data_IF_861242023006
#
_entry.id   IF_861242023006
#
_cell.length_a   1.000
_cell.length_b   1.000
_cell.length_c   1.000
_cell.angle_alpha   90.00
_cell.angle_beta   90.00
_cell.angle_gamma   90.00
#
_symmetry.space_group_name_H-M   'P 1'
#
loop_
_entity.id
_entity.type
_entity.pdbx_description
1 polymer ?
#
# COMPACT_ATOMS: atom_id res chain seq x y z
N UNK A 1 10.88 -11.71 -7.07
CA UNK A 1 10.00 -10.30 -7.14
C UNK A 1 8.83 -10.52 -7.22
N UNK A 2 8.67 -10.15 -8.59
CA UNK A 2 7.36 -9.88 -9.32
C UNK A 2 6.72 -11.06 -9.43
N UNK A 3 6.37 -12.15 -9.40
CA UNK A 3 5.38 -13.08 -10.00
C UNK A 3 4.24 -13.33 -8.93
N UNK A 4 4.40 -13.38 -7.50
CA UNK A 4 3.48 -13.28 -6.47
C UNK A 4 2.70 -11.97 -6.27
N UNK A 5 3.46 -10.65 -6.08
CA UNK A 5 3.19 -9.37 -5.69
C UNK A 5 2.16 -8.74 -6.56
N UNK A 6 2.68 -9.16 -8.32
CA UNK A 6 1.86 -9.13 -9.42
C UNK A 6 0.77 -9.53 -9.53
N UNK A 7 0.83 -10.77 -8.89
CA UNK A 7 -0.45 -11.87 -9.30
C UNK A 7 -1.47 -11.38 -8.23
N UNK A 8 -1.18 -11.34 -6.85
CA UNK A 8 -1.95 -10.89 -6.08
C UNK A 8 -2.51 -9.35 -6.31
N UNK A 9 -1.14 -8.15 -7.53
CA UNK A 9 -2.07 -6.94 -7.13
C UNK A 9 -3.24 -7.05 -8.21
N UNK A 10 -3.49 -8.15 -9.55
CA UNK A 10 -4.23 -8.69 -10.52
C UNK A 10 -5.22 -8.77 -9.87
N UNK A 11 -5.69 -9.94 -8.88
CA UNK A 11 -6.49 -10.72 -7.92
C UNK A 11 -6.93 -9.58 -7.49
N UNK A 12 -6.47 -8.94 -6.44
CA UNK A 12 -7.14 -7.78 -5.77
C UNK A 12 -8.18 -6.81 -6.09
N UNK A 13 -7.33 -6.22 -7.59
CA UNK A 13 -7.99 -4.90 -8.23
C UNK A 13 -9.33 -5.50 -8.90
N UNK A 14 -9.19 -7.08 -9.36
CA UNK A 14 -10.54 -7.59 -9.62
C UNK A 14 -11.65 -7.49 -8.53
N UNK A 15 -11.05 -7.90 -7.27
CA UNK A 15 -11.81 -8.39 -6.21
C UNK A 15 -12.49 -6.99 -5.67
N UNK A 16 -11.48 -6.07 -5.42
CA UNK A 16 -11.90 -4.48 -5.10
C UNK A 16 -12.98 -3.87 -6.24
N UNK A 17 -12.49 -3.98 -7.10
CA UNK A 17 -13.52 -3.61 -8.39
C UNK A 17 -15.01 -4.09 -8.16
N UNK A 18 -15.06 -5.36 -7.78
CA UNK A 18 -16.43 -6.13 -7.40
C UNK A 18 -16.56 -4.97 -6.22
N UNK A 19 -15.92 -4.99 -4.96
CA UNK A 19 -16.33 -4.78 -4.19
C UNK A 19 -16.75 -3.27 -3.93
N UNK A 20 -16.63 -2.54 -5.17
CA UNK A 20 -16.92 -1.16 -5.09
C UNK A 20 -17.20 -1.02 -6.47
N UNK A 21 -18.25 -1.42 -6.98
CA UNK A 21 -19.08 -1.11 -8.50
C UNK A 21 -19.44 0.45 -8.82
N UNK A 22 -19.41 1.12 -8.34
CA UNK A 22 -19.45 2.43 -8.52
C UNK A 22 -18.09 3.06 -9.02
N UNK A 23 -16.28 2.82 -8.68
CA UNK A 23 -15.72 3.07 -9.10
C UNK A 23 -15.45 1.97 -9.60
N UNK A 24 -16.11 0.83 -10.46
CA UNK A 24 -16.08 0.12 -11.73
C UNK A 24 -16.98 0.50 -12.82
N UNK A 25 -17.70 1.07 -12.65
CA UNK A 25 -18.77 1.90 -13.39
C UNK A 25 -18.08 3.49 -14.00
N UNK A 26 -17.42 4.15 -13.23
CA UNK A 26 -16.19 5.47 -13.27
C UNK A 26 -15.00 4.51 -13.93
N UNK A 27 -14.18 3.90 -14.26
CA UNK A 27 -13.51 3.11 -15.05
C UNK A 27 -13.92 2.90 -16.63
N UNK A 28 -15.12 2.43 -16.61
CA UNK A 28 -16.09 2.06 -17.80
C UNK A 28 -16.13 3.40 -18.74
N UNK A 29 -16.62 4.25 -17.73
CA UNK A 29 -17.00 5.86 -18.53
C UNK A 29 -15.72 6.29 -18.87
N UNK A 30 -14.66 6.22 -18.46
CA UNK A 30 -13.24 7.01 -18.53
C UNK A 30 -12.37 5.97 -17.96
N UNK A 31 -11.77 5.23 -19.21
CA UNK A 31 -10.56 4.49 -19.50
C UNK A 31 -8.95 5.72 -18.75
N UNK A 32 -8.98 6.73 -18.65
CA UNK A 32 -8.20 7.52 -18.59
C UNK A 32 -7.52 7.83 -17.31
N UNK A 33 -8.41 6.85 -16.15
CA UNK A 33 -8.58 6.75 -14.56
C UNK A 33 -7.19 5.65 -14.80
N UNK A 34 -7.24 4.45 -15.77
CA UNK A 34 -5.94 3.38 -15.51
C UNK A 34 -5.08 3.76 -14.65
N UNK A 35 -4.18 4.43 -15.19
CA UNK A 35 -2.55 4.43 -14.60
C UNK A 35 -3.12 5.45 -13.04
N UNK A 36 -3.53 6.03 -12.66
CA UNK A 36 -4.15 6.15 -11.26
C UNK A 36 -4.61 4.96 -10.45
N UNK A 37 -5.61 4.58 -10.74
CA UNK A 37 -6.30 3.08 -10.52
C UNK A 37 -4.96 1.93 -10.29
N UNK A 38 -4.36 2.03 -11.06
CA UNK A 38 -3.29 0.99 -10.81
C UNK A 38 -2.23 1.21 -9.58
N UNK A 39 -2.03 2.57 -9.18
CA UNK A 39 -1.39 2.89 -7.87
C UNK A 39 -2.59 2.14 -6.71
N UNK A 40 -3.97 2.74 -7.18
CA UNK A 40 -4.59 2.39 -5.90
C UNK A 40 -4.91 1.20 -5.65
N UNK A 41 -4.88 0.48 -6.29
CA UNK A 41 -4.99 -0.81 -6.18
C UNK A 41 -3.77 -1.29 -6.15
N UNK A 42 -2.90 -1.06 -5.84
CA UNK A 42 -1.63 -1.55 -5.13
C UNK A 42 -1.24 -1.13 -3.66
N UNK A 43 -1.99 0.03 -3.85
CA UNK A 43 -2.24 0.80 -2.26
C UNK A 43 -2.92 -0.34 -1.20
N UNK A 44 -4.48 -0.56 -2.10
CA UNK A 44 -5.50 -1.05 -1.30
C UNK A 44 -5.26 -2.66 -1.24
N UNK A 45 -4.56 -3.07 -1.98
CA UNK A 45 -4.25 -4.15 -1.82
C UNK A 45 -2.92 -4.75 -1.36
N UNK A 46 -2.16 -3.68 -1.10
CA UNK A 46 -1.03 -4.43 -0.24
C UNK A 46 0.17 -5.43 -0.21
N UNK A 47 0.44 -5.60 -1.45
CA UNK A 47 0.98 -7.11 -1.82
C UNK A 47 1.68 -8.06 -0.94
N UNK A 48 2.65 -7.40 -0.38
CA UNK A 48 3.37 -7.23 0.86
C UNK A 48 3.47 -6.78 2.06
N UNK A 49 2.35 -7.32 2.83
CA UNK A 49 1.72 -6.88 3.89
C UNK A 49 3.03 -6.08 5.10
N UNK A 50 4.32 -6.42 5.02
CA UNK A 50 5.53 -6.13 5.67
C UNK A 50 7.39 -5.70 5.09
N UNK A 51 7.82 -5.28 5.73
CA UNK A 51 9.17 -6.00 5.53
C UNK A 51 9.79 -5.55 7.11
N UNK A 52 11.07 -6.62 7.20
CA UNK A 52 11.49 -6.34 8.49
C UNK A 52 13.03 -6.03 8.75
N UNK A 53 13.63 -5.30 9.52
CA UNK A 53 14.55 -4.54 9.58
C UNK A 53 14.93 -5.46 11.01
N UNK A 54 16.29 -4.83 11.40
CA UNK A 54 17.12 -5.33 12.41
C UNK A 54 17.63 -4.00 12.76
N UNK A 55 17.53 -3.63 14.51
CA UNK A 55 18.31 -2.58 14.60
C UNK A 55 19.92 -2.94 15.01
N UNK A 56 20.64 -1.63 14.13
CA UNK A 56 22.04 -2.02 14.63
C UNK A 56 22.28 -1.51 16.11
N UNK A 57 22.25 -0.22 16.43
CA UNK A 57 22.07 0.28 18.17
C UNK A 57 20.73 0.07 18.40
N UNK A 58 21.19 0.51 19.99
CA UNK A 58 19.64 0.95 20.20
C UNK A 58 19.00 2.80 19.89
N UNK A 59 17.93 2.56 19.63
CA UNK A 59 17.33 3.80 18.91
C UNK A 59 15.86 3.80 19.85
N UNK A 60 15.13 5.32 20.20
CA UNK A 60 14.22 5.87 20.12
C UNK A 60 13.49 5.90 19.18
N UNK A 61 12.02 5.39 19.06
CA UNK A 61 11.00 5.64 18.46
C UNK A 61 9.39 5.36 18.63
N UNK A 62 8.92 6.65 18.71
CA UNK A 62 7.10 6.96 19.26
C UNK A 62 6.97 6.59 20.84
N UNK A 63 8.19 6.93 21.27
CA UNK A 63 8.32 7.11 22.61
C UNK A 63 8.43 5.78 23.31
N UNK A 64 9.11 4.70 22.61
CA UNK A 64 9.57 3.37 22.98
C UNK A 64 11.11 3.34 22.48
N UNK A 65 11.39 2.24 23.61
CA UNK A 65 13.16 2.12 23.29
C UNK A 65 13.16 0.59 22.73
N UNK A 66 13.95 0.74 21.18
CA UNK A 66 14.44 -0.60 20.59
C UNK A 66 15.51 -0.68 20.80
N UNK A 67 16.16 -1.95 21.37
CA UNK A 67 17.24 -2.14 21.24
C UNK A 67 18.28 -3.35 20.40
N UNK A 68 19.53 -2.78 19.90
CA UNK A 68 20.41 -3.41 19.35
C UNK A 68 19.85 -4.82 19.11
N UNK A 69 19.72 -5.13 17.74
CA UNK A 69 19.68 -6.39 17.62
C UNK A 69 18.11 -7.19 17.32
N UNK A 70 16.82 -6.10 17.86
CA UNK A 70 15.79 -6.54 17.41
C UNK A 70 15.37 -6.51 16.19
N UNK A 71 14.40 -7.18 16.24
CA UNK A 71 13.77 -7.06 14.77
C UNK A 71 12.64 -6.33 14.95
N UNK A 72 12.50 -5.56 13.58
CA UNK A 72 11.47 -4.52 13.39
C UNK A 72 10.92 -4.38 12.55
N UNK A 73 9.52 -4.87 12.10
CA UNK A 73 8.80 -5.01 11.25
C UNK A 73 8.10 -3.76 11.21
N UNK A 74 8.50 -2.97 9.69
CA UNK A 74 7.48 -2.26 9.09
C UNK A 74 6.14 -3.15 8.48
N UNK A 75 4.79 -2.49 9.07
CA UNK A 75 3.57 -3.13 8.00
C UNK A 75 2.98 -1.95 7.08
N UNK A 76 3.68 -2.16 5.97
CA UNK A 76 2.77 -1.50 4.88
C UNK A 76 1.20 -1.29 5.23
N UNK A 77 1.00 -2.54 4.94
CA UNK A 77 -0.66 -3.13 4.87
C UNK A 77 -1.26 -1.99 6.06
N UNK A 78 -0.46 -1.62 7.38
CA UNK A 78 -0.90 -0.69 8.29
C UNK A 78 -1.08 0.81 7.69
N UNK A 79 0.26 1.14 7.52
CA UNK A 79 0.32 2.53 6.84
C UNK A 79 -0.04 3.19 5.78
N UNK A 80 -0.62 2.00 5.04
CA UNK A 80 -1.65 2.15 3.48
C UNK A 80 -2.92 2.28 3.74
N UNK A 81 -3.19 2.00 5.52
CA UNK A 81 -4.26 2.42 5.64
C UNK A 81 -4.69 3.22 7.11
N UNK A 82 -3.78 4.37 6.99
CA UNK A 82 -3.19 4.61 8.06
C UNK A 82 -4.31 6.70 7.69
N UNK A 83 -5.26 6.84 9.22
CA UNK A 83 -6.17 8.10 8.25
C UNK A 83 -5.80 9.30 8.51
N UNK A 84 -4.69 8.84 9.39
CA UNK A 84 -3.86 10.65 9.27
C UNK A 84 -3.24 11.10 8.07
N UNK A 85 -3.14 10.05 6.99
CA UNK A 85 -2.21 10.78 5.97
C UNK A 85 -3.46 10.30 4.74
N UNK A 86 -3.86 9.33 4.70
CA UNK A 86 -5.04 9.05 4.05
C UNK A 86 -6.43 8.96 4.11
N UNK A 87 -7.11 9.92 3.70
CA UNK A 87 -8.56 10.13 3.73
C UNK A 87 -9.47 8.76 3.04
N UNK A 88 -10.22 8.34 3.97
CA UNK A 88 -11.15 7.03 3.48
C UNK A 88 -10.34 6.09 3.27
N UNK A 89 -9.49 5.24 3.88
CA UNK A 89 -8.19 4.47 3.47
C UNK A 89 -8.38 3.20 3.39
N UNK A 90 -10.12 2.86 3.76
CA UNK A 90 -10.35 1.76 3.57
C UNK A 90 -11.23 1.37 2.38
N UNK A 91 -11.19 2.68 1.38
CA UNK A 91 -12.36 3.05 0.49
C UNK A 91 -11.14 2.12 -0.75
N UNK A 92 -11.58 1.84 -1.85
CA UNK A 92 -11.08 2.12 -3.18
C UNK A 92 -11.62 3.35 -3.62
N UNK A 93 -10.93 4.26 -4.23
CA UNK A 93 -11.22 5.43 -4.76
C UNK A 93 -10.12 5.59 -5.80
N UNK A 94 -10.61 5.70 -7.25
CA UNK A 94 -9.21 4.54 -8.45
C UNK A 94 -8.84 5.86 -8.88
N UNK A 95 -9.73 7.39 -8.54
CA UNK A 95 -8.91 8.84 -8.64
C UNK A 95 -8.60 9.37 -7.30
N UNK A 96 -8.36 8.56 -6.44
CA UNK A 96 -7.22 9.04 -5.20
C UNK A 96 -6.62 10.48 -5.59
N UNK A 97 -6.44 11.46 -5.41
CA UNK A 97 -5.38 12.09 -5.22
C UNK A 97 -4.10 11.90 -4.61
N UNK A 98 -2.88 11.81 -5.35
CA UNK A 98 -1.52 11.19 -4.83
C UNK A 98 -1.80 9.93 -4.69
N UNK A 99 -2.46 9.18 -5.47
CA UNK A 99 -2.46 7.24 -5.03
C UNK A 99 -0.65 7.14 -5.24
N UNK A 100 -0.05 7.73 -6.27
CA UNK A 100 1.01 6.61 -5.87
C UNK A 100 2.22 7.16 -4.82
N UNK A 101 1.29 7.68 -3.47
CA UNK A 101 2.43 8.06 -2.23
C UNK A 101 1.65 7.10 -1.47
N UNK A 102 2.00 5.09 -2.08
CA UNK A 102 1.51 4.55 -0.94
C UNK A 102 2.91 3.62 -0.49
N UNK A 103 3.12 2.71 0.85
CA UNK A 103 3.94 2.08 1.11
C UNK A 103 4.20 0.40 0.01
N UNK A 104 3.87 0.24 -0.40
CA UNK A 104 3.25 -1.08 -1.12
C UNK A 104 4.53 -0.97 -1.75
N UNK A 105 5.28 -0.42 -2.19
CA UNK A 105 6.48 -0.98 -2.85
C UNK A 105 8.21 -0.33 -2.15
N UNK A 106 7.52 -0.22 -0.36
CA UNK A 106 8.66 0.29 0.36
C UNK A 106 9.26 1.75 0.40
N UNK A 107 9.96 2.07 0.31
CA UNK A 107 10.50 3.74 0.60
C UNK A 107 12.30 3.25 0.60
N UNK A 108 13.04 4.39 -0.27
CA UNK A 108 14.53 4.56 -0.06
C UNK A 108 15.45 3.50 -0.80
N UNK A 109 16.47 3.26 -0.44
CA UNK A 109 17.48 2.91 -1.25
C UNK A 109 17.09 1.12 -1.87
N UNK A 110 16.13 0.53 -0.88
CA UNK A 110 14.98 -0.59 -0.97
C UNK A 110 13.94 -0.77 -1.97
N UNK A 111 13.35 0.60 -2.25
CA UNK A 111 12.30 0.48 -3.43
C UNK A 111 12.67 -0.05 -4.17
N UNK A 112 11.23 -1.22 -4.66
CA UNK A 112 11.04 -2.28 -5.54
C UNK A 112 11.03 -1.12 -7.39
#
# INVERSE_FOLDING_TARGET
GGNDTTRNSISGGLLALNQFPDQYAKLQADPSVIPNMVAEIIRWQTPLAYMRRTATQDVELGGKTIRKGDKVAMWYVSGNRDETVIENPNELVIDRDRARQHLSFGFGIHRC
#
